data_IF_431574087310
#
_entry.id   IF_431574087310
#
_cell.length_a   1.000
_cell.length_b   1.000
_cell.length_c   1.000
_cell.angle_alpha   90.00
_cell.angle_beta   90.00
_cell.angle_gamma   90.00
#
_symmetry.space_group_name_H-M   'P 1'
#
loop_
_entity.id
_entity.type
_entity.pdbx_description
1 polymer ?
#
# COMPACT_ATOMS: atom_id res chain seq x y z
N UNK A 1 -12.12 -24.91 11.05
CA UNK A 1 -10.75 -24.69 10.58
C UNK A 1 -10.80 -25.08 9.15
N UNK A 2 -10.74 -26.86 8.48
CA UNK A 2 -10.72 -27.18 7.47
C UNK A 2 -11.95 -26.77 6.68
N UNK A 3 -12.88 -26.58 7.04
CA UNK A 3 -14.04 -26.08 5.98
C UNK A 3 -13.51 -24.61 5.55
N UNK A 4 -12.82 -23.34 6.63
CA UNK A 4 -12.52 -22.46 6.15
C UNK A 4 -11.20 -21.99 4.96
N UNK A 5 -10.61 -23.63 5.26
CA UNK A 5 -9.26 -23.51 4.19
C UNK A 5 -10.23 -24.31 2.85
N UNK A 6 -11.13 -25.14 3.11
CA UNK A 6 -11.19 -25.48 1.76
C UNK A 6 -12.40 -24.60 0.84
N UNK A 7 -13.01 -23.04 1.48
CA UNK A 7 -13.45 -22.31 1.39
C UNK A 7 -12.86 -21.26 0.27
N UNK A 8 -11.38 -21.28 0.76
CA UNK A 8 -10.41 -20.01 -0.06
C UNK A 8 -10.23 -20.65 -1.05
N UNK A 9 -10.12 -22.08 -1.61
CA UNK A 9 -9.70 -23.05 -2.95
C UNK A 9 -11.20 -22.78 -3.78
N UNK A 10 -12.35 -22.50 -3.49
CA UNK A 10 -13.34 -21.93 -4.44
C UNK A 10 -13.63 -21.03 -5.02
N UNK A 11 -13.58 -21.31 -6.47
CA UNK A 11 -13.95 -20.17 -7.39
C UNK A 11 -15.45 -19.26 -7.26
N UNK A 12 -14.76 -18.33 -6.65
CA UNK A 12 -15.83 -16.92 -6.15
C UNK A 12 -16.00 -16.11 -7.74
N UNK A 13 -16.80 -15.81 -8.33
CA UNK A 13 -17.52 -14.37 -8.68
C UNK A 13 -16.73 -13.09 -8.22
N UNK A 14 -15.70 -12.07 -8.02
CA UNK A 14 -15.24 -11.02 -7.42
C UNK A 14 -14.64 -10.18 -7.97
N UNK A 15 -14.28 -8.87 -7.83
CA UNK A 15 -14.39 -7.84 -8.44
C UNK A 15 -12.92 -7.32 -7.80
N UNK A 16 -11.96 -7.27 -8.66
CA UNK A 16 -10.53 -6.86 -8.41
C UNK A 16 -9.85 -5.69 -8.82
N UNK A 17 -8.94 -5.60 -8.81
CA UNK A 17 -7.90 -3.71 -9.06
C UNK A 17 -7.06 -4.59 -10.38
N UNK A 18 -7.53 -3.92 -11.33
CA UNK A 18 -6.85 -3.78 -12.53
C UNK A 18 -6.16 -2.70 -13.21
N UNK A 19 -5.25 -2.50 -13.99
CA UNK A 19 -4.79 -1.94 -14.55
C UNK A 19 -5.61 -1.05 -15.82
N UNK A 20 -6.75 -0.82 -15.59
CA UNK A 20 -7.61 -0.66 -16.83
C UNK A 20 -8.00 1.15 -16.80
N UNK A 21 -8.46 1.52 -17.88
CA UNK A 21 -9.50 3.00 -17.67
C UNK A 21 -10.33 2.77 -16.43
N UNK A 22 -11.31 1.82 -16.23
CA UNK A 22 -11.99 1.46 -15.19
C UNK A 22 -11.54 1.21 -13.59
N UNK A 23 -9.92 0.75 -13.78
CA UNK A 23 -9.16 0.46 -12.43
C UNK A 23 -9.63 -0.90 -11.32
N UNK A 24 -10.78 -1.61 -12.28
CA UNK A 24 -11.15 -2.64 -11.93
C UNK A 24 -11.43 -3.95 -12.70
N UNK A 25 -11.44 -4.85 -12.16
CA UNK A 25 -12.14 -6.24 -13.54
C UNK A 25 -12.38 -7.22 -12.60
N UNK A 26 -13.89 -7.64 -13.53
CA UNK A 26 -14.66 -8.61 -12.50
C UNK A 26 -14.11 -9.65 -13.37
N UNK A 27 -13.54 -10.88 -12.17
CA UNK A 27 -13.24 -11.89 -12.60
C UNK A 27 -13.30 -13.31 -12.00
N UNK A 28 -13.43 -14.37 -12.19
CA UNK A 28 -13.54 -15.60 -11.53
C UNK A 28 -12.16 -16.39 -11.21
N UNK A 29 -12.02 -16.20 -9.71
CA UNK A 29 -10.69 -16.61 -8.88
C UNK A 29 -11.01 -17.21 -7.66
N UNK A 30 -9.98 -18.07 -6.85
CA UNK A 30 -10.23 -18.52 -6.01
C UNK A 30 -9.74 -17.53 -4.99
N UNK A 31 -10.53 -17.23 -3.57
CA UNK A 31 -9.80 -16.49 -2.96
C UNK A 31 -8.61 -16.51 -2.47
N UNK A 32 -7.75 -17.31 -2.64
CA UNK A 32 -6.60 -17.56 -2.33
C UNK A 32 -5.66 -17.00 -3.68
N UNK A 33 -6.45 -17.65 -4.91
CA UNK A 33 -5.66 -16.31 -6.01
C UNK A 33 -5.42 -15.09 -5.65
N UNK A 34 -6.72 -14.62 -5.40
CA UNK A 34 -7.44 -13.46 -5.31
C UNK A 34 -6.60 -11.94 -3.91
N UNK A 35 -5.97 -13.04 -3.02
CA UNK A 35 -4.71 -12.22 -1.91
C UNK A 35 -3.76 -12.11 -2.78
N UNK A 36 -3.11 -13.52 -3.36
CA UNK A 36 -1.70 -13.31 -4.07
C UNK A 36 -1.64 -12.17 -5.27
N UNK A 37 -2.76 -11.87 -5.67
CA UNK A 37 -2.87 -11.08 -7.02
C UNK A 37 -3.05 -9.66 -6.27
N UNK A 38 -3.42 -9.20 -5.18
CA UNK A 38 -3.21 -8.12 -4.83
C UNK A 38 -2.40 -8.02 -3.92
N UNK A 39 -1.46 -8.48 -3.25
CA UNK A 39 -0.49 -9.15 -2.64
C UNK A 39 1.11 -8.23 -3.50
N UNK A 40 0.81 -8.80 -4.93
CA UNK A 40 1.80 -8.30 -6.36
C UNK A 40 2.03 -6.71 -6.26
N UNK A 41 0.53 -6.54 -6.18
CA UNK A 41 0.77 -5.06 -6.49
C UNK A 41 1.78 -4.02 -5.94
N UNK A 42 2.61 -3.36 -6.17
CA UNK A 42 3.47 -2.05 -5.06
C UNK A 42 2.62 -1.09 -4.51
N UNK A 43 2.69 -1.39 -3.48
CA UNK A 43 2.04 -0.25 -2.83
C UNK A 43 3.44 1.39 -2.25
N UNK A 44 3.10 2.08 -2.93
CA UNK A 44 4.10 3.43 -2.24
C UNK A 44 3.08 5.27 -2.32
N UNK A 45 3.67 5.51 -1.12
CA UNK A 45 2.84 6.54 -0.74
C UNK A 45 3.76 7.89 -0.81
N UNK A 46 3.84 9.24 -0.83
CA UNK A 46 3.97 10.35 -1.29
C UNK A 46 3.48 11.34 -0.37
N UNK A 47 4.28 12.07 0.47
CA UNK A 47 4.12 13.12 1.16
C UNK A 47 4.83 14.58 0.77
N UNK A 48 4.59 15.51 1.07
CA UNK A 48 4.74 16.91 0.77
C UNK A 48 4.53 17.62 1.56
N UNK A 49 5.41 18.69 2.46
CA UNK A 49 5.00 19.60 2.88
C UNK A 49 6.26 20.82 3.53
N UNK A 50 5.68 21.38 3.88
CA UNK A 50 6.24 22.94 3.58
C UNK A 50 7.44 22.51 5.09
N UNK A 51 8.57 22.70 4.60
CA UNK A 51 9.64 22.73 5.54
C UNK A 51 9.95 23.69 6.88
N UNK A 52 9.00 24.79 6.61
CA UNK A 52 9.17 25.92 7.85
C UNK A 52 7.96 25.92 8.54
N UNK A 53 6.83 25.87 7.81
CA UNK A 53 5.42 26.41 8.50
C UNK A 53 5.05 24.58 8.53
N UNK A 54 5.25 23.71 8.25
CA UNK A 54 4.87 21.96 8.27
C UNK A 54 3.89 21.82 7.54
N UNK A 55 3.11 22.54 6.88
CA UNK A 55 1.80 22.75 6.22
C UNK A 55 2.09 21.69 4.91
N UNK A 56 1.35 20.82 5.38
CA UNK A 56 0.75 19.50 4.23
C UNK A 56 0.30 19.91 2.91
N UNK A 57 0.86 19.73 1.95
CA UNK A 57 1.10 20.77 0.29
C UNK A 57 0.58 19.02 -0.66
N UNK A 58 0.32 18.22 -0.03
CA UNK A 58 0.34 16.96 -0.67
C UNK A 58 0.39 15.30 0.20
N UNK A 59 -0.54 14.75 -0.25
CA UNK A 59 -0.92 13.58 0.61
C UNK A 59 -1.11 12.50 -0.16
N UNK A 60 -0.44 11.41 -0.73
CA UNK A 60 -0.91 10.02 -1.38
C UNK A 60 -0.37 9.14 -0.48
N UNK A 61 -1.26 8.63 0.00
CA UNK A 61 -1.17 7.10 0.79
C UNK A 61 -1.60 5.71 -0.17
N UNK A 62 -1.75 5.79 -1.16
CA UNK A 62 -1.55 4.66 -2.24
C UNK A 62 -2.30 4.73 -3.50
N UNK A 63 -1.89 3.60 -4.47
CA UNK A 63 -2.47 3.11 -5.41
C UNK A 63 -3.83 3.97 -6.40
N UNK A 64 -4.70 3.76 -4.91
CA UNK A 64 -6.04 3.72 -4.97
C UNK A 64 -6.83 4.01 -3.84
N UNK A 65 -7.66 4.87 -3.44
CA UNK A 65 -8.15 5.09 -2.30
C UNK A 65 -9.53 3.60 -2.15
N UNK A 66 -9.81 3.33 -3.24
CA UNK A 66 -11.36 2.72 -3.02
C UNK A 66 -11.44 1.23 -2.40
N UNK A 67 -10.27 1.11 -3.76
CA UNK A 67 -9.72 0.11 -3.47
C UNK A 67 -8.80 -0.79 -2.10
N UNK A 68 -8.03 0.10 -2.22
CA UNK A 68 -6.60 0.27 -0.97
C UNK A 68 -6.84 0.97 -0.14
N UNK A 69 -7.33 0.86 1.45
CA UNK A 69 -7.73 1.63 2.56
C UNK A 69 -6.30 2.15 3.45
N UNK A 70 -5.53 1.81 2.89
CA UNK A 70 -4.33 1.40 4.23
C UNK A 70 -3.75 2.06 3.56
N UNK A 71 -3.14 3.19 4.20
CA UNK A 71 -2.25 4.11 4.33
C UNK A 71 -0.74 4.22 4.72
N UNK A 72 0.26 4.65 3.49
CA UNK A 72 1.42 4.40 3.53
C UNK A 72 2.31 5.69 4.30
N UNK A 73 1.81 6.72 4.07
CA UNK A 73 2.31 7.92 4.71
C UNK A 73 1.87 7.83 6.30
N UNK A 74 1.13 7.25 6.20
CA UNK A 74 0.13 7.63 7.74
C UNK A 74 2.02 6.78 8.86
N UNK A 75 2.15 7.65 9.87
CA UNK A 75 3.02 6.76 11.26
C UNK A 75 3.16 5.95 11.60
N UNK A 76 1.46 5.29 11.58
CA UNK A 76 1.47 3.88 12.08
C UNK A 76 2.17 2.74 11.10
N UNK A 77 2.19 2.91 9.85
CA UNK A 77 2.74 2.26 9.06
C UNK A 77 4.44 2.76 8.94
N UNK A 78 4.65 1.54 9.67
CA UNK A 78 6.42 1.91 9.59
C UNK A 78 6.59 0.91 8.76
N UNK A 79 8.22 2.02 8.08
CA UNK A 79 8.70 1.07 7.50
C UNK A 79 10.46 1.39 7.79
N UNK A 80 11.42 0.22 7.72
CA UNK A 80 12.72 0.39 7.68
C UNK A 80 13.04 1.71 6.62
N UNK A 81 14.06 3.07 7.18
CA UNK A 81 14.19 3.93 6.44
C UNK A 81 15.37 3.51 5.66
N UNK A 82 16.01 3.17 6.37
CA UNK A 82 17.34 2.13 5.13
C UNK A 82 18.75 3.88 4.86
N UNK A 83 18.88 4.04 3.96
CA UNK A 83 19.72 5.21 4.04
C UNK A 83 19.90 6.31 4.07
N UNK A 84 17.93 6.60 4.03
CA UNK A 84 17.33 7.93 4.10
C UNK A 84 17.71 8.59 5.40
N UNK A 85 18.40 7.78 6.77
CA UNK A 85 18.80 8.47 8.23
C UNK A 85 20.31 8.89 7.83
N UNK A 86 20.92 8.84 6.77
CA UNK A 86 22.44 8.99 6.91
C UNK A 86 22.84 10.73 6.82
N UNK A 87 21.80 11.61 6.18
CA UNK A 87 22.16 12.71 6.55
C UNK A 87 21.88 13.41 8.32
N UNK A 88 21.00 13.02 9.25
CA UNK A 88 20.72 13.15 10.05
C UNK A 88 22.06 12.48 11.14
N UNK A 89 22.30 11.15 10.74
CA UNK A 89 23.57 10.60 11.77
C UNK A 89 24.58 11.39 11.32
N UNK A 90 25.05 12.08 10.08
CA UNK A 90 26.37 13.12 9.73
C UNK A 90 25.68 14.08 10.37
N UNK A 91 25.28 14.89 10.36
CA UNK A 91 24.82 15.97 11.28
C UNK A 91 25.06 16.06 13.16
N UNK A 92 24.83 15.03 13.30
CA UNK A 92 24.77 14.76 14.79
C UNK A 92 26.48 14.61 15.22
N UNK A 93 27.46 14.01 14.01
CA UNK A 93 28.49 13.94 14.59
C UNK A 93 29.53 15.57 14.52
N UNK A 94 28.89 16.51 13.32
CA UNK A 94 29.76 17.52 13.57
C UNK A 94 29.56 18.57 14.95
N UNK A 95 28.55 18.82 15.45
CA UNK A 95 27.94 18.85 16.83
C UNK A 95 28.42 18.24 18.38
#
# INVERSE_FOLDING_TARGET
>A
DKDIEKSFHVKTKMRVFAWNKNRYADTVMTPYDSIKYTKQMLQAGLMAMDPISGEVKAWVGGIDFQTYKFDHVNINTKRQVGSTIKPLTLQSRNT
#
